data_IF_034776370730
#
_entry.id   IF_034776370730
#
_cell.length_a   1.000
_cell.length_b   1.000
_cell.length_c   1.000
_cell.angle_alpha   90.00
_cell.angle_beta   90.00
_cell.angle_gamma   90.00
#
_symmetry.space_group_name_H-M   'P 1'
#
loop_
_entity.id
_entity.type
_entity.pdbx_description
1 polymer ?
#
# COMPACT_ATOMS: atom_id res chain seq x y z
N UNK A 1 41.96 3.16 16.57
CA UNK A 1 41.04 4.51 17.10
C UNK A 1 39.58 3.85 17.51
N UNK A 2 39.91 4.03 18.64
CA UNK A 2 38.31 3.64 19.33
C UNK A 2 37.14 4.61 19.17
N UNK A 3 36.10 4.10 18.43
CA UNK A 3 34.80 4.85 18.41
C UNK A 3 33.93 4.48 19.84
N UNK A 4 33.68 5.52 20.38
CA UNK A 4 33.08 6.01 21.47
C UNK A 4 31.68 6.44 21.69
N UNK A 5 30.92 5.17 21.22
CA UNK A 5 29.68 5.83 21.51
C UNK A 5 29.19 6.72 22.80
N UNK A 6 28.66 8.37 22.54
CA UNK A 6 28.18 9.05 23.86
C UNK A 6 27.04 9.26 23.31
N UNK A 7 25.98 9.06 23.56
CA UNK A 7 25.16 10.11 23.98
C UNK A 7 23.51 9.11 24.49
N UNK A 8 22.94 9.31 25.44
CA UNK A 8 21.85 8.79 25.33
C UNK A 8 20.63 10.04 25.11
N UNK A 9 20.07 9.75 23.80
CA UNK A 9 18.64 10.61 23.84
C UNK A 9 17.40 10.17 24.81
N UNK A 10 17.30 10.62 25.83
CA UNK A 10 16.13 9.99 26.12
C UNK A 10 14.79 10.52 25.53
N UNK A 11 14.43 9.57 24.87
CA UNK A 11 13.04 9.17 24.56
C UNK A 11 12.21 9.48 25.73
N UNK A 12 11.85 11.03 25.95
CA UNK A 12 10.42 11.13 26.75
C UNK A 12 8.85 10.33 26.12
N UNK A 13 8.34 9.28 26.84
CA UNK A 13 7.12 9.27 26.78
C UNK A 13 5.81 9.90 26.46
N UNK A 14 5.67 10.21 25.26
CA UNK A 14 4.58 10.42 25.06
C UNK A 14 3.49 9.71 25.16
N UNK A 15 2.44 9.61 25.91
CA UNK A 15 1.46 8.56 26.30
C UNK A 15 0.63 7.95 24.99
N UNK A 16 1.25 6.54 24.34
CA UNK A 16 0.71 5.66 23.69
C UNK A 16 -1.50 6.13 23.88
N UNK A 17 -1.77 6.36 22.98
CA UNK A 17 -3.35 6.03 23.15
C UNK A 17 -3.38 4.75 23.89
N UNK A 18 -4.26 4.65 25.11
CA UNK A 18 -4.68 3.75 25.61
C UNK A 18 -5.64 2.72 24.60
N UNK A 19 -5.24 1.65 23.96
CA UNK A 19 -5.62 0.46 23.28
C UNK A 19 -6.83 -0.07 24.28
N UNK A 20 -8.32 0.21 23.72
CA UNK A 20 -9.07 -0.64 24.92
C UNK A 20 -9.07 -2.42 24.27
N UNK A 21 -8.01 -2.93 24.88
CA UNK A 21 -8.54 -4.60 25.12
C UNK A 21 -9.39 -5.35 25.69
N UNK A 22 -10.15 -5.34 24.88
CA UNK A 22 -11.42 -6.37 24.85
C UNK A 22 -11.41 -7.35 23.62
N UNK A 23 -10.09 -7.99 23.20
CA UNK A 23 -9.97 -8.86 22.17
C UNK A 23 -8.36 -10.14 22.91
N UNK A 24 -8.56 -11.45 23.06
CA UNK A 24 -7.99 -11.82 23.91
C UNK A 24 -6.48 -12.45 22.57
N UNK A 25 -6.11 -11.21 21.43
CA UNK A 25 -5.10 -11.77 20.97
C UNK A 25 -4.40 -10.22 21.20
N UNK A 26 -3.23 -10.06 21.03
CA UNK A 26 -2.49 -9.25 20.66
C UNK A 26 -1.90 -8.73 19.56
N UNK A 27 -2.49 -9.64 18.62
CA UNK A 27 -2.14 -9.45 17.10
C UNK A 27 -2.66 -8.79 16.52
N UNK A 28 -2.36 -7.65 15.53
CA UNK A 28 -2.59 -7.06 14.37
C UNK A 28 -3.66 -8.20 13.91
N UNK A 29 -4.67 -8.23 13.34
CA UNK A 29 -5.50 -8.53 12.10
C UNK A 29 -5.10 -8.53 10.92
N UNK A 30 -4.48 -9.38 10.10
CA UNK A 30 -3.92 -9.47 9.22
C UNK A 30 -4.32 -8.41 8.11
N UNK A 31 -5.89 -8.08 8.09
CA UNK A 31 -6.16 -6.99 7.22
C UNK A 31 -5.51 -6.22 7.24
N UNK A 32 -5.58 -5.52 8.79
CA UNK A 32 -5.48 -4.15 9.31
C UNK A 32 -3.60 -3.93 9.34
N UNK A 33 -2.91 -5.45 9.57
CA UNK A 33 -1.63 -5.43 9.36
C UNK A 33 -1.18 -5.28 8.11
N UNK A 34 -1.59 -5.74 7.20
CA UNK A 34 -0.94 -5.92 5.10
C UNK A 34 -1.65 -4.67 4.96
N UNK A 35 -2.40 -3.90 5.20
CA UNK A 35 -2.84 -2.74 5.03
C UNK A 35 -2.27 -1.48 5.42
N UNK A 36 -1.71 -1.37 6.67
CA UNK A 36 -0.55 -0.59 7.46
C UNK A 36 0.80 -0.48 6.30
N UNK A 37 1.20 -2.23 6.16
CA UNK A 37 2.75 -2.10 5.12
C UNK A 37 2.47 -1.61 4.27
N UNK A 38 1.07 -1.48 3.16
CA UNK A 38 0.58 -1.12 2.07
C UNK A 38 0.91 0.72 2.28
N UNK A 39 0.03 1.27 3.02
CA UNK A 39 0.51 2.57 3.56
C UNK A 39 1.69 2.97 3.87
N UNK A 40 2.87 2.56 4.97
CA UNK A 40 3.96 2.59 4.76
C UNK A 40 4.44 2.98 3.76
N UNK A 41 4.72 1.87 2.62
CA UNK A 41 4.73 2.03 1.02
C UNK A 41 4.47 3.40 0.99
N UNK A 42 3.65 3.77 0.71
CA UNK A 42 2.69 4.95 0.27
C UNK A 42 3.70 6.04 0.33
N UNK A 43 3.93 6.16 1.54
CA UNK A 43 4.90 7.62 1.76
C UNK A 43 6.11 7.11 1.68
N UNK A 44 6.65 6.12 1.04
CA UNK A 44 7.95 6.36 -0.15
C UNK A 44 7.39 7.02 -1.41
N UNK A 45 6.07 7.60 -2.21
CA UNK A 45 5.59 7.63 -3.01
C UNK A 45 6.50 9.23 -3.38
N UNK A 46 6.90 9.31 -4.66
CA UNK A 46 6.96 10.75 -4.98
C UNK A 46 6.10 11.88 -5.47
N UNK A 47 4.80 11.74 -5.66
CA UNK A 47 3.80 12.16 -6.23
C UNK A 47 3.35 12.92 -5.32
N UNK A 48 3.06 14.24 -5.48
CA UNK A 48 2.53 15.23 -4.43
C UNK A 48 1.03 15.06 -4.18
N UNK A 49 0.72 14.52 -4.72
CA UNK A 49 -0.63 15.10 -5.44
C UNK A 49 -1.96 13.68 -4.56
N UNK A 50 -0.98 12.13 -5.07
CA UNK A 50 -1.52 11.02 -4.30
C UNK A 50 -0.51 10.19 -4.43
N UNK A 51 -0.49 9.48 -3.10
CA UNK A 51 0.65 8.45 -2.60
C UNK A 51 -0.52 6.83 -2.48
N UNK A 52 0.14 6.22 -3.81
CA UNK A 52 -0.41 4.89 -3.26
C UNK A 52 0.93 3.59 -3.12
N UNK A 53 0.57 3.21 -1.82
CA UNK A 53 1.10 2.06 -1.82
C UNK A 53 0.52 0.36 -1.58
N UNK A 54 0.86 -0.47 -2.04
CA UNK A 54 0.91 -1.83 -2.17
C UNK A 54 1.56 -3.09 -1.19
N UNK A 55 1.14 -3.95 -0.42
CA UNK A 55 1.75 -4.73 0.24
C UNK A 55 0.92 -6.40 -0.42
N UNK A 56 2.08 -7.22 -0.24
CA UNK A 56 1.65 -8.65 -0.43
C UNK A 56 2.18 -9.54 0.38
N UNK A 57 1.25 -10.64 0.62
CA UNK A 57 1.53 -12.20 1.63
C UNK A 57 1.55 -12.90 0.65
N UNK A 58 1.82 -14.30 0.82
CA UNK A 58 2.04 -15.38 0.61
C UNK A 58 0.86 -16.06 1.66
N UNK A 59 0.55 -17.65 1.26
CA UNK A 59 -0.22 -18.61 1.64
C UNK A 59 -0.23 -18.38 3.47
N UNK A 60 1.36 -18.42 3.83
CA UNK A 60 1.41 -18.43 5.05
C UNK A 60 1.73 -17.21 5.77
N UNK A 61 1.11 -16.09 5.51
CA UNK A 61 1.14 -14.54 6.24
C UNK A 61 2.27 -14.25 5.89
N UNK A 62 2.95 -14.10 5.34
CA UNK A 62 4.78 -13.70 5.22
C UNK A 62 5.27 -12.46 4.36
N UNK A 63 5.43 -11.32 4.86
CA UNK A 63 5.67 -10.09 3.41
C UNK A 63 6.60 -10.92 2.58
N UNK A 64 5.56 -11.04 1.19
CA UNK A 64 6.44 -10.70 0.01
C UNK A 64 7.37 -9.62 -0.42
N UNK A 65 6.38 -8.63 -0.16
CA UNK A 65 7.31 -6.97 -0.45
C UNK A 65 6.19 -6.14 -0.27
N UNK A 66 6.44 -5.24 -0.40
CA UNK A 66 5.82 -3.76 -0.84
C UNK A 66 6.22 -2.92 -1.40
N UNK A 67 5.42 -2.15 -2.48
CA UNK A 67 5.49 -0.98 -3.81
C UNK A 67 5.01 0.09 -3.22
N UNK A 68 5.62 1.15 -3.87
CA UNK A 68 4.45 2.44 -4.24
C UNK A 68 4.32 2.76 -5.49
N UNK A 69 3.40 3.91 -5.84
CA UNK A 69 3.31 4.49 -7.30
C UNK A 69 4.68 5.43 -7.77
N UNK A 70 5.19 5.52 -8.85
CA UNK A 70 6.68 5.99 -8.64
C UNK A 70 6.88 6.06 -10.50
N UNK A 71 7.52 7.19 -10.61
CA UNK A 71 8.25 7.17 -12.19
C UNK A 71 9.32 5.95 -11.91
N UNK A 72 9.61 5.33 -12.94
CA UNK A 72 10.86 4.39 -13.92
C UNK A 72 12.26 5.01 -12.54
N UNK A 73 12.75 3.95 -11.66
CA UNK A 73 13.74 4.36 -10.93
C UNK A 73 15.02 5.18 -11.83
N UNK A 74 15.58 6.17 -11.38
CA UNK A 74 16.75 6.67 -11.98
C UNK A 74 15.65 7.95 -12.99
N UNK A 75 14.86 7.83 -13.07
CA UNK A 75 14.01 9.24 -13.74
C UNK A 75 13.95 10.13 -12.76
N UNK A 76 14.29 11.47 -12.96
CA UNK A 76 13.90 12.72 -12.55
C UNK A 76 13.06 13.41 -13.15
N UNK A 77 11.73 13.28 -12.67
CA UNK A 77 11.28 14.80 -12.93
C UNK A 77 11.10 16.12 -12.95
N UNK A 78 10.80 16.92 -13.69
CA UNK A 78 10.41 18.34 -13.95
C UNK A 78 9.32 18.64 -13.00
N UNK A 79 9.48 19.86 -12.41
CA UNK A 79 8.23 20.11 -11.77
C UNK A 79 7.19 20.69 -13.08
N UNK A 80 7.12 20.73 -14.17
CA UNK A 80 5.97 20.60 -14.80
C UNK A 80 5.35 19.93 -15.46
N UNK A 81 6.17 18.46 -15.33
CA UNK A 81 5.35 17.30 -15.34
C UNK A 81 5.10 16.76 -14.28
N UNK A 82 5.05 17.02 -13.03
CA UNK A 82 4.20 16.87 -11.81
C UNK A 82 2.51 17.88 -11.61
N UNK A 83 3.04 18.82 -12.42
CA UNK A 83 1.68 20.09 -12.61
C UNK A 83 0.99 19.03 -13.58
N UNK A 84 1.32 18.29 -14.21
CA UNK A 84 0.62 17.90 -15.52
C UNK A 84 -0.24 16.52 -14.78
N UNK A 85 -1.56 16.93 -14.86
CA UNK A 85 -2.40 15.07 -14.65
C UNK A 85 -2.00 14.35 -16.14
N UNK A 86 -2.12 15.00 -17.20
CA UNK A 86 -2.16 14.05 -18.51
C UNK A 86 -0.71 13.32 -18.24
N UNK A 87 0.39 13.67 -18.09
CA UNK A 87 1.44 13.20 -17.82
C UNK A 87 1.46 12.28 -16.75
N UNK A 88 0.99 13.12 -15.61
CA UNK A 88 1.18 11.46 -14.55
C UNK A 88 0.76 10.12 -14.57
N UNK A 89 -0.95 10.79 -15.19
CA UNK A 89 -1.33 9.49 -15.42
C UNK A 89 -0.80 8.55 -17.08
N UNK A 90 -0.12 9.21 -17.44
CA UNK A 90 0.64 8.44 -19.11
C UNK A 90 1.81 7.59 -18.72
N UNK A 91 2.93 8.39 -17.27
CA UNK A 91 3.46 7.79 -17.35
C UNK A 91 4.08 7.27 -15.40
N UNK A 92 3.49 7.33 -14.83
CA UNK A 92 3.62 6.93 -13.36
C UNK A 92 3.33 5.49 -13.51
N UNK A 93 3.79 4.28 -12.68
CA UNK A 93 4.02 3.21 -12.72
C UNK A 93 3.22 3.22 -11.23
N UNK A 94 1.79 2.10 -11.22
CA UNK A 94 0.91 2.02 -10.35
C UNK A 94 1.81 1.34 -9.40
N UNK A 95 1.31 1.63 -8.01
CA UNK A 95 1.36 0.53 -7.24
C UNK A 95 1.53 -0.81 -7.14
N UNK A 96 0.53 -1.55 -7.53
CA UNK A 96 0.19 -2.91 -7.50
C UNK A 96 1.23 -3.43 -9.25
N UNK A 97 1.56 -2.34 -9.82
CA UNK A 97 2.44 -3.22 -10.89
C UNK A 97 3.99 -3.31 -10.46
N UNK A 98 3.63 -2.27 -9.58
CA UNK A 98 5.02 -2.26 -8.93
C UNK A 98 5.18 -3.56 -8.28
N UNK A 99 4.57 -3.84 -7.53
CA UNK A 99 4.03 -4.87 -6.38
C UNK A 99 4.77 -6.38 -7.15
N UNK A 100 3.98 -6.65 -8.33
CA UNK A 100 3.48 -7.40 -9.38
C UNK A 100 4.99 -7.83 -9.64
N UNK A 101 6.11 -6.97 -9.26
CA UNK A 101 7.29 -7.44 -10.51
C UNK A 101 8.24 -7.81 -9.10
N UNK A 102 7.58 -8.00 -8.05
CA UNK A 102 8.40 -8.63 -6.87
C UNK A 102 7.76 -10.05 -6.94
N UNK A 103 6.95 -10.56 -7.19
CA UNK A 103 6.86 -11.96 -7.28
C UNK A 103 6.61 -13.09 -8.40
N UNK A 104 6.35 -14.13 -7.94
CA UNK A 104 5.43 -15.16 -9.04
C UNK A 104 4.62 -15.08 -8.97
N UNK A 105 3.89 -16.02 -10.45
CA UNK A 105 2.77 -16.29 -10.44
C UNK A 105 2.31 -17.01 -9.56
N UNK A 106 1.42 -16.99 -8.45
CA UNK A 106 1.01 -18.07 -7.58
C UNK A 106 1.49 -17.71 -6.63
N UNK A 107 2.33 -16.92 -6.09
CA UNK A 107 3.26 -16.94 -4.67
C UNK A 107 2.36 -15.75 -4.15
N UNK A 108 2.23 -14.54 -4.11
CA UNK A 108 1.20 -14.15 -3.55
C UNK A 108 -0.21 -14.78 -3.34
N UNK A 109 -0.80 -14.57 -1.62
CA UNK A 109 -1.90 -14.95 -1.87
C UNK A 109 -2.98 -13.49 -1.38
N UNK A 110 -2.56 -13.01 -0.50
CA UNK A 110 -3.15 -11.69 -0.30
C UNK A 110 -2.41 -10.45 -0.61
N UNK A 111 -2.96 -8.96 -1.84
CA UNK A 111 -2.30 -7.88 -1.48
C UNK A 111 -3.57 -6.52 -1.14
N UNK A 112 -3.12 -6.01 -0.12
CA UNK A 112 -3.42 -4.86 0.19
C UNK A 112 -3.11 -3.53 -0.99
N UNK A 113 -3.74 -2.80 -1.29
CA UNK A 113 -3.66 -1.36 -1.79
C UNK A 113 -4.46 -0.22 -1.28
N UNK A 114 -3.59 0.81 -0.91
CA UNK A 114 -4.20 2.08 -0.25
C UNK A 114 -5.38 2.45 -0.80
N UNK A 115 -5.60 2.27 -2.06
CA UNK A 115 -6.83 2.57 -3.12
C UNK A 115 -6.93 1.10 -3.88
N UNK A 116 -8.35 1.49 -3.99
CA UNK A 116 -8.81 0.40 -5.05
C UNK A 116 -8.20 0.25 -6.10
N UNK A 117 -7.59 -1.19 -6.86
CA UNK A 117 -7.20 -1.44 -8.07
C UNK A 117 -7.81 -0.66 -9.39
N UNK A 118 -7.52 0.19 -10.03
CA UNK A 118 -8.04 0.16 -11.48
C UNK A 118 -8.18 -0.98 -11.74
N UNK A 119 -8.75 -0.60 -13.01
CA UNK A 119 -9.29 -2.36 -14.11
C UNK A 119 -8.27 -2.97 -14.54
N UNK A 120 -7.21 -2.24 -14.62
CA UNK A 120 -6.30 -3.22 -15.49
C UNK A 120 -4.87 -3.73 -14.23
N UNK A 121 -4.53 -2.89 -13.14
CA UNK A 121 -4.00 -3.36 -12.24
C UNK A 121 -4.74 -4.53 -11.31
N UNK A 122 -6.14 -4.40 -11.59
CA UNK A 122 -7.13 -5.60 -10.66
C UNK A 122 -6.61 -6.65 -11.77
N UNK A 123 -7.12 -6.66 -13.10
CA UNK A 123 -6.57 -7.90 -14.07
C UNK A 123 -4.80 -8.28 -13.72
N UNK A 124 -4.42 -7.78 -14.02
CA UNK A 124 -3.13 -7.91 -13.39
C UNK A 124 -2.50 -8.72 -12.38
N UNK A 125 -3.45 -8.16 -11.05
CA UNK A 125 -3.34 -9.21 -9.69
C UNK A 125 -4.30 -10.09 -10.09
N UNK A 126 -5.39 -10.60 -10.55
CA UNK A 126 -5.97 -11.77 -11.04
C UNK A 126 -4.61 -12.69 -12.06
N UNK A 127 -4.38 -12.15 -12.78
CA UNK A 127 -3.37 -12.90 -13.52
C UNK A 127 -1.96 -13.71 -12.72
N UNK A 128 -1.77 -12.99 -11.72
CA UNK A 128 -0.75 -13.77 -10.58
C UNK A 128 -1.48 -14.60 -9.85
N UNK A 129 -2.90 -14.60 -9.81
CA UNK A 129 -3.68 -15.30 -9.16
C UNK A 129 -3.44 -15.17 -7.14
N UNK A 130 -3.47 -14.11 -7.54
CA UNK A 130 -4.38 -13.01 -5.96
C UNK A 130 -5.14 -13.67 -5.70
N UNK A 131 -5.81 -14.01 -4.29
CA UNK A 131 -7.02 -14.37 -3.77
C UNK A 131 -7.97 -13.75 -2.84
N UNK A 132 -7.30 -12.92 -2.37
CA UNK A 132 -8.09 -11.59 -1.81
C UNK A 132 -7.15 -10.59 -1.72
N UNK A 133 -7.87 -9.62 -2.01
CA UNK A 133 -7.20 -7.48 -1.99
C UNK A 133 -8.21 -6.72 -1.23
N UNK A 134 -7.04 -6.47 -0.34
CA UNK A 134 -7.75 -5.32 0.60
C UNK A 134 -7.67 -4.14 0.17
N UNK A 135 -8.34 -3.27 0.21
CA UNK A 135 -8.33 -1.63 -0.25
C UNK A 135 -8.78 -0.78 1.12
N UNK A 136 -8.48 0.67 0.81
CA UNK A 136 -9.15 1.92 1.66
C UNK A 136 -10.05 2.85 0.80
N UNK A 137 -8.98 2.95 0.04
CA UNK A 137 -10.14 4.36 -0.60
C UNK A 137 -10.43 3.42 -1.76
N UNK A 138 -11.80 4.01 -1.51
CA UNK A 138 -12.23 3.41 -3.15
C UNK A 138 -12.37 4.45 -4.47
N UNK A 139 -12.53 3.43 -5.61
CA UNK A 139 -12.28 4.11 -6.75
C UNK A 139 -13.04 3.89 -7.77
N UNK A 140 -14.27 4.99 -8.06
CA UNK A 140 -15.75 5.08 -8.48
C UNK A 140 -14.96 4.75 -10.19
N UNK A 141 -14.26 5.16 -10.54
CA UNK A 141 -13.65 4.19 -12.09
C UNK A 141 -13.35 3.30 -12.33
N UNK A 142 -13.21 2.54 -11.37
CA UNK A 142 -12.81 0.96 -11.35
C UNK A 142 -14.02 -0.01 -11.47
N UNK A 143 -13.61 -0.86 -12.25
CA UNK A 143 -14.31 -2.43 -12.86
C UNK A 143 -13.90 -3.51 -12.00
N UNK A 144 -12.63 -3.15 -10.78
CA UNK A 144 -12.40 -3.96 -9.73
C UNK A 144 -13.34 -4.94 -9.08
N UNK A 145 -14.68 -4.11 -9.20
CA UNK A 145 -15.53 -5.33 -8.13
C UNK A 145 -16.07 -6.52 -9.28
N UNK A 146 -16.86 -5.78 -10.26
CA UNK A 146 -17.25 -6.62 -11.28
C UNK A 146 -16.01 -7.84 -11.93
N UNK A 147 -14.54 -7.20 -11.46
CA UNK A 147 -13.79 -7.99 -12.19
C UNK A 147 -13.43 -9.49 -10.74
N UNK A 148 -13.42 -9.01 -9.62
CA UNK A 148 -13.43 -10.20 -8.38
C UNK A 148 -14.51 -10.65 -8.51
N UNK A 149 -15.44 -10.20 -8.70
CA UNK A 149 -16.95 -11.31 -8.54
C UNK A 149 -16.91 -12.16 -10.01
N UNK A 150 -15.99 -11.82 -11.18
CA UNK A 150 -15.98 -12.51 -12.13
C UNK A 150 -14.97 -13.56 -11.96
N UNK A 151 -13.96 -13.20 -11.29
CA UNK A 151 -12.78 -14.24 -10.92
C UNK A 151 -12.46 -15.20 -9.74
N UNK A 152 -13.61 -15.02 -9.01
CA UNK A 152 -14.01 -15.79 -7.54
C UNK A 152 -12.52 -14.93 -6.72
N UNK A 153 -12.07 -13.80 -6.73
CA UNK A 153 -11.44 -13.07 -6.00
C UNK A 153 -12.62 -12.48 -4.78
N UNK A 154 -11.45 -12.19 -3.55
CA UNK A 154 -11.99 -11.41 -2.38
C UNK A 154 -11.87 -9.90 -2.49
N UNK A 155 -12.48 -8.98 -2.90
CA UNK A 155 -11.99 -7.57 -3.13
C UNK A 155 -12.75 -6.88 -1.31
N UNK A 156 -12.19 -6.55 -0.55
CA UNK A 156 -12.26 -6.11 1.00
C UNK A 156 -12.02 -4.69 1.43
N UNK A 157 -12.91 -3.70 1.68
CA UNK A 157 -12.45 -2.36 2.35
C UNK A 157 -12.05 -1.97 3.61
N UNK A 158 -10.85 -1.65 4.48
CA UNK A 158 -10.59 -1.75 5.52
C UNK A 158 -10.06 -0.64 5.86
N UNK A 159 -11.00 0.63 6.31
CA UNK A 159 -10.84 1.61 6.60
C UNK A 159 -10.15 1.49 8.14
N UNK A 160 -10.16 0.99 9.13
CA UNK A 160 -9.26 0.98 10.24
C UNK A 160 -7.83 0.36 10.66
N UNK A 161 -7.15 0.85 10.74
CA UNK A 161 -5.57 0.17 10.69
C UNK A 161 -4.71 1.40 11.47
N UNK A 162 -3.81 1.38 11.88
CA UNK A 162 -3.02 2.06 12.80
C UNK A 162 -2.42 3.49 12.01
N UNK A 163 -1.78 2.95 10.72
CA UNK A 163 -2.07 4.67 10.46
C UNK A 163 -2.60 5.18 9.43
N UNK A 164 -3.70 4.93 8.88
CA UNK A 164 -4.87 5.02 8.43
C UNK A 164 -5.25 6.70 8.99
N UNK A 165 -5.27 7.30 10.49
CA UNK A 165 -5.49 8.18 10.88
C UNK A 165 -4.16 9.60 11.02
N UNK A 166 -2.87 9.17 11.14
CA UNK A 166 -1.60 9.84 11.25
C UNK A 166 -0.95 10.41 9.83
N UNK A 167 -1.62 9.76 8.77
CA UNK A 167 -0.90 10.29 7.14
C UNK A 167 -1.55 10.30 6.12
N UNK A 168 -2.47 11.42 5.11
CA UNK A 168 -3.21 11.53 4.46
C UNK A 168 -2.31 11.09 3.25
N UNK A 169 -2.58 10.67 2.55
CA UNK A 169 -2.31 9.93 1.47
C UNK A 169 -2.72 10.62 0.03
N UNK A 170 -4.06 11.37 0.42
CA UNK A 170 -4.42 12.38 -0.56
C UNK A 170 -4.10 13.67 -0.03
N UNK A 171 -3.58 14.52 -0.80
CA UNK A 171 -3.53 16.10 -1.01
C UNK A 171 -4.89 16.86 -1.34
N UNK A 172 -5.60 17.46 -0.20
CA UNK A 172 -6.76 18.14 -1.20
C UNK A 172 -5.92 19.14 -1.79
N UNK A 173 -6.78 19.09 -3.55
CA UNK A 173 -5.87 19.82 -4.16
C UNK A 173 -7.05 20.90 -4.86
#
# INVERSE_FOLDING_TARGET
>A
PTCTWTSRASWRNSSLPTMNNNSSSTRLPIPQYVMTLAHAAALRSEDPYRKVGAAALDADNRVIGTAYNGLYPGFKAQDTFWASREERQKYMLHAEINLCSLFRRGEAKVVACTTMPCTSCMQALCAHGVKTIYYCEPYDKSEAPAIASLYGVELIQVTDYPLSRHFPLVLDS
#
